data_IF_419212674583
#
_entry.id   IF_419212674583
#
_cell.length_a   1.000
_cell.length_b   1.000
_cell.length_c   1.000
_cell.angle_alpha   90.00
_cell.angle_beta   90.00
_cell.angle_gamma   90.00
#
_symmetry.space_group_name_H-M   'P 1'
#
loop_
_entity.id
_entity.type
_entity.pdbx_description
1 polymer ?
#
# COMPACT_ATOMS: atom_id res chain seq x y z
N UNK A 1 20.60 4.93 -21.05
CA UNK A 1 19.97 4.18 -20.10
C UNK A 1 20.57 2.99 -19.27
N UNK A 2 21.52 3.70 -18.34
CA UNK A 2 22.94 3.29 -17.45
C UNK A 2 21.93 2.08 -16.32
N UNK A 3 22.92 0.96 -16.14
CA UNK A 3 22.46 -0.14 -15.94
C UNK A 3 21.76 -0.11 -14.42
N UNK A 4 20.37 -0.42 -14.48
CA UNK A 4 20.06 -0.78 -13.06
C UNK A 4 20.60 -1.81 -12.50
N UNK A 5 21.35 -1.74 -11.53
CA UNK A 5 22.22 -2.97 -11.17
C UNK A 5 20.44 -3.44 -10.25
N UNK A 6 20.42 -4.89 -10.91
CA UNK A 6 19.47 -6.03 -10.69
C UNK A 6 19.64 -6.43 -9.11
N UNK A 7 18.62 -5.47 -7.90
CA UNK A 7 18.49 -6.15 -6.97
C UNK A 7 18.56 -7.67 -6.88
N UNK A 8 18.99 -8.10 -5.88
CA UNK A 8 18.90 -9.82 -5.70
C UNK A 8 17.39 -10.36 -5.18
N UNK A 9 16.93 -11.13 -6.63
CA UNK A 9 15.56 -11.52 -5.60
C UNK A 9 15.51 -12.92 -4.78
N UNK A 10 15.34 -12.46 -3.42
CA UNK A 10 14.84 -13.76 -2.50
C UNK A 10 13.95 -15.31 -3.28
N UNK A 11 14.86 -16.38 -3.12
CA UNK A 11 14.21 -17.38 -3.39
C UNK A 11 12.73 -17.86 -3.11
N UNK A 12 11.97 -17.32 -1.94
CA UNK A 12 10.34 -17.25 -1.98
C UNK A 12 9.74 -16.37 -2.97
N UNK A 13 10.28 -15.81 -3.45
CA UNK A 13 9.70 -14.66 -4.69
C UNK A 13 10.09 -14.81 -6.18
N UNK A 14 10.41 -16.07 -6.21
CA UNK A 14 11.12 -16.70 -7.26
C UNK A 14 9.82 -17.73 -7.74
N UNK A 15 9.82 -17.54 -9.39
CA UNK A 15 9.04 -18.65 -10.07
C UNK A 15 9.77 -19.73 -10.12
N UNK A 16 9.52 -20.81 -10.47
CA UNK A 16 10.02 -22.02 -10.95
C UNK A 16 11.56 -21.84 -11.74
N UNK A 17 10.80 -21.32 -12.87
CA UNK A 17 12.15 -20.78 -13.70
C UNK A 17 13.13 -19.97 -13.28
N UNK A 18 13.17 -19.38 -12.20
CA UNK A 18 14.61 -18.54 -11.26
C UNK A 18 13.76 -17.03 -11.49
N UNK A 19 13.27 -16.60 -12.61
CA UNK A 19 13.00 -15.03 -12.40
C UNK A 19 12.08 -14.62 -11.29
N UNK A 20 11.99 -13.23 -11.01
CA UNK A 20 10.88 -12.55 -10.27
C UNK A 20 10.07 -12.64 -10.60
N UNK A 21 8.97 -13.24 -9.04
CA UNK A 21 7.63 -13.05 -9.68
C UNK A 21 7.43 -11.51 -9.33
N UNK A 22 7.00 -10.73 -10.30
CA UNK A 22 6.71 -9.12 -9.94
C UNK A 22 4.89 -9.67 -9.57
N UNK A 23 4.43 -9.46 -8.76
CA UNK A 23 3.01 -9.42 -8.17
C UNK A 23 2.24 -8.37 -9.00
N UNK A 24 2.86 -7.20 -9.35
CA UNK A 24 2.41 -5.79 -9.84
C UNK A 24 3.23 -5.42 -10.87
N UNK A 25 3.02 -4.38 -11.92
CA UNK A 25 4.62 -3.44 -11.97
C UNK A 25 4.03 -2.05 -10.84
N UNK A 26 4.80 -1.94 -10.55
CA UNK A 26 5.39 -0.78 -9.99
C UNK A 26 4.83 0.80 -10.59
N UNK A 27 3.94 1.77 -9.88
CA UNK A 27 3.44 3.14 -10.27
C UNK A 27 3.79 4.39 -9.27
N UNK A 28 4.28 4.12 -8.44
CA UNK A 28 4.52 5.19 -7.44
C UNK A 28 6.07 5.19 -7.16
N UNK A 29 6.85 6.40 -6.94
CA UNK A 29 7.94 6.39 -6.06
C UNK A 29 7.87 6.88 -4.66
N UNK A 30 9.36 6.84 -4.20
CA UNK A 30 9.20 6.83 -3.00
C UNK A 30 9.06 8.29 -2.41
N UNK A 31 9.30 8.93 -1.60
CA UNK A 31 9.07 10.38 -1.55
C UNK A 31 9.05 10.19 0.06
N UNK A 32 9.56 12.03 0.51
CA UNK A 32 9.49 11.72 1.89
C UNK A 32 7.23 12.75 2.18
N UNK A 33 7.19 12.62 3.32
CA UNK A 33 6.05 12.92 3.94
C UNK A 33 6.21 13.01 5.26
N UNK A 34 5.48 14.13 6.14
CA UNK A 34 4.89 14.16 6.91
C UNK A 34 3.74 13.78 7.90
N UNK A 35 3.83 13.07 8.69
CA UNK A 35 2.43 12.20 9.48
C UNK A 35 2.34 12.55 10.83
N UNK A 36 1.43 12.68 11.08
CA UNK A 36 1.52 12.94 12.69
C UNK A 36 2.54 13.69 13.59
N UNK A 37 3.56 14.65 12.61
CA UNK A 37 4.39 15.42 12.99
C UNK A 37 6.14 14.72 13.27
N UNK A 38 5.83 13.91 12.41
CA UNK A 38 7.24 12.88 12.07
C UNK A 38 7.14 12.69 10.72
N UNK A 39 8.22 13.04 10.42
CA UNK A 39 9.12 13.75 8.43
C UNK A 39 9.61 12.47 8.42
N UNK A 40 9.07 11.52 7.49
CA UNK A 40 9.92 10.33 7.07
C UNK A 40 9.81 9.93 5.39
N UNK A 41 10.67 9.20 5.07
CA UNK A 41 10.46 8.11 4.30
C UNK A 41 9.19 7.60 3.36
N UNK A 42 8.13 7.85 2.42
CA UNK A 42 7.31 6.76 2.09
C UNK A 42 7.73 6.15 0.67
N UNK A 43 7.21 4.89 1.42
CA UNK A 43 7.09 3.50 0.29
C UNK A 43 5.98 3.61 0.30
N UNK A 44 5.08 3.90 -1.08
CA UNK A 44 3.62 4.39 -1.09
C UNK A 44 2.73 3.35 -1.47
N UNK A 45 1.80 3.02 -0.91
CA UNK A 45 0.91 1.58 -1.29
C UNK A 45 -0.33 1.89 -2.31
N UNK A 46 -0.74 1.33 -2.90
CA UNK A 46 -1.95 1.22 -3.36
C UNK A 46 -3.32 2.11 -2.63
N UNK A 47 -3.21 3.44 -2.49
CA UNK A 47 -4.83 4.01 -2.39
C UNK A 47 -5.85 3.97 -3.41
N UNK A 48 -6.48 4.03 -2.68
CA UNK A 48 -8.25 3.72 -3.47
C UNK A 48 -7.79 4.83 -4.54
N UNK A 49 -7.49 4.29 -6.33
CA UNK A 49 -7.73 5.16 -7.04
C UNK A 49 -8.56 6.21 -7.38
N UNK A 50 -8.43 7.50 -7.15
CA UNK A 50 -8.84 8.45 -7.97
C UNK A 50 -10.13 8.32 -9.05
N UNK A 51 -9.51 7.33 -10.10
CA UNK A 51 -10.71 6.99 -11.10
C UNK A 51 -12.25 6.45 -10.13
N UNK A 52 -11.76 5.76 -8.86
CA UNK A 52 -13.25 5.14 -8.49
C UNK A 52 -14.39 6.53 -8.42
N UNK A 53 -13.35 7.76 -7.45
CA UNK A 53 -14.33 9.01 -7.15
C UNK A 53 -14.79 9.80 -8.69
N UNK A 54 -13.95 9.82 -9.56
CA UNK A 54 -14.60 10.06 -10.73
C UNK A 54 -16.08 9.25 -11.41
N UNK A 55 -15.86 8.26 -11.22
CA UNK A 55 -16.73 7.36 -11.72
C UNK A 55 -18.27 7.47 -11.22
N UNK A 56 -18.06 7.52 -9.55
CA UNK A 56 -19.25 8.20 -8.75
C UNK A 56 -20.01 9.08 -9.02
N UNK A 57 -18.85 9.84 -9.59
CA UNK A 57 -19.46 11.49 -9.99
C UNK A 57 -19.86 11.83 -11.08
N UNK A 58 -19.61 10.68 -12.23
CA UNK A 58 -19.94 10.05 -13.30
C UNK A 58 -21.34 9.62 -13.46
N UNK A 59 -21.66 8.39 -12.40
CA UNK A 59 -22.77 7.57 -12.27
C UNK A 59 -23.14 8.32 -11.98
N UNK A 60 -23.63 9.28 -10.71
CA UNK A 60 -24.29 9.97 -10.24
C UNK A 60 -24.72 11.29 -10.82
N UNK A 61 -24.12 11.63 -11.50
CA UNK A 61 -24.91 13.21 -12.59
C UNK A 61 -26.02 11.71 -13.83
N UNK A 62 -25.11 10.64 -14.51
CA UNK A 62 -26.26 9.97 -15.12
C UNK A 62 -27.26 9.41 -14.66
N UNK A 63 -27.48 9.53 -13.29
CA UNK A 63 -28.71 9.28 -12.52
C UNK A 63 -29.58 10.61 -12.60
N UNK A 64 -28.82 11.43 -11.60
CA UNK A 64 -29.34 12.96 -11.83
C UNK A 64 -30.22 13.33 -13.32
N UNK A 65 -29.59 13.04 -14.11
CA UNK A 65 -30.21 13.11 -15.65
C UNK A 65 -31.28 12.32 -16.17
N UNK A 66 -30.88 10.88 -15.71
CA UNK A 66 -32.48 10.58 -15.92
C UNK A 66 -33.89 10.23 -15.28
N UNK A 67 -33.21 10.73 -13.53
CA UNK A 67 -33.80 11.40 -12.82
C UNK A 67 -35.21 12.32 -13.05
N UNK A 68 -34.30 13.15 -13.59
CA UNK A 68 -35.33 14.73 -14.74
C UNK A 68 -36.13 14.01 -15.60
N UNK A 69 -35.79 13.23 -16.34
CA UNK A 69 -36.47 12.68 -17.59
C UNK A 69 -37.59 12.11 -16.98
N UNK A 70 -37.92 11.16 -15.94
CA UNK A 70 -38.17 10.24 -15.34
C UNK A 70 -39.74 11.04 -15.00
N UNK A 71 -39.19 12.16 -14.15
CA UNK A 71 -39.88 13.27 -13.48
C UNK A 71 -40.83 14.05 -14.78
N UNK A 72 -40.51 14.40 -15.99
CA UNK A 72 -41.30 15.16 -16.83
C UNK A 72 -42.12 14.07 -17.53
N UNK A 73 -42.00 12.97 -17.80
CA UNK A 73 -42.67 11.53 -18.16
C UNK A 73 -44.20 11.68 -17.96
N UNK A 74 -44.41 11.65 -16.59
CA UNK A 74 -45.83 12.26 -16.54
C UNK A 74 -46.98 11.06 -14.95
N UNK A 75 -46.07 10.14 -15.33
CA UNK A 75 -47.18 8.95 -14.55
C UNK A 75 -46.51 9.20 -13.17
N UNK A 76 -47.28 8.63 -11.97
CA UNK A 76 -47.29 8.63 -10.57
C UNK A 76 -45.96 8.08 -10.53
N UNK A 77 -45.76 6.66 -10.89
CA UNK A 77 -44.34 5.75 -10.92
C UNK A 77 -43.31 5.73 -11.51
N UNK A 78 -43.05 6.75 -12.20
CA UNK A 78 -42.44 7.63 -12.84
C UNK A 78 -41.59 8.75 -12.41
N UNK A 79 -42.57 9.48 -11.33
CA UNK A 79 -42.03 10.74 -10.23
C UNK A 79 -41.81 9.85 -9.31
N UNK A 80 -42.24 8.83 -8.34
CA UNK A 80 -41.41 8.43 -7.38
C UNK A 80 -40.10 7.37 -8.00
N UNK A 81 -40.22 6.53 -9.00
CA UNK A 81 -38.92 6.60 -9.38
C UNK A 81 -38.25 7.53 -9.73
N UNK A 82 -38.21 8.60 -10.29
CA UNK A 82 -37.18 9.48 -10.20
C UNK A 82 -36.42 9.93 -9.33
N UNK A 83 -37.36 10.57 -8.54
CA UNK A 83 -37.39 11.11 -6.96
C UNK A 83 -35.83 9.89 -6.09
N UNK A 84 -35.81 8.83 -6.64
CA UNK A 84 -35.20 7.88 -5.82
C UNK A 84 -34.09 8.17 -6.70
N UNK A 85 -34.00 8.00 -8.02
CA UNK A 85 -32.83 8.01 -8.66
C UNK A 85 -31.98 9.01 -8.54
N UNK A 86 -33.00 10.55 -8.15
CA UNK A 86 -32.28 11.53 -7.99
C UNK A 86 -31.69 11.81 -6.86
N UNK A 87 -32.24 10.95 -5.89
CA UNK A 87 -31.56 11.12 -4.77
C UNK A 87 -30.60 10.63 -4.73
N UNK A 88 -30.26 9.13 -4.96
CA UNK A 88 -29.12 8.18 -5.28
C UNK A 88 -28.10 8.76 -6.06
N UNK A 89 -28.48 9.68 -6.92
CA UNK A 89 -27.72 10.64 -8.13
C UNK A 89 -27.02 11.39 -7.34
N UNK A 90 -27.33 12.29 -6.21
CA UNK A 90 -27.29 12.79 -5.66
C UNK A 90 -26.03 12.73 -4.57
N UNK A 91 -26.46 11.23 -3.78
CA UNK A 91 -25.69 10.92 -2.60
C UNK A 91 -24.37 10.37 -3.70
N UNK A 92 -24.04 9.77 -4.72
CA UNK A 92 -23.37 9.22 -5.22
C UNK A 92 -21.78 10.29 -6.03
N UNK A 93 -22.75 11.63 -6.21
CA UNK A 93 -21.73 13.13 -6.60
C UNK A 93 -21.32 13.33 -5.02
N UNK A 94 -22.15 13.69 -4.37
CA UNK A 94 -21.82 14.07 -3.01
C UNK A 94 -20.37 13.31 -2.29
N UNK A 95 -21.04 11.41 -2.12
CA UNK A 95 -19.46 10.63 -1.88
C UNK A 95 -18.69 10.81 -2.89
N UNK A 96 -18.56 10.97 -4.33
CA UNK A 96 -17.24 11.20 -4.95
C UNK A 96 -16.79 12.65 -4.98
N UNK A 97 -17.06 13.54 -4.67
CA UNK A 97 -16.74 14.63 -4.31
C UNK A 97 -15.95 14.91 -3.07
N UNK A 98 -16.72 14.34 -1.79
CA UNK A 98 -16.21 13.94 -0.55
C UNK A 98 -14.93 13.23 -0.64
N UNK A 99 -14.44 12.22 -1.76
CA UNK A 99 -13.60 11.26 -1.92
C UNK A 99 -12.24 12.09 -2.96
N UNK A 100 -12.88 13.37 -3.40
CA UNK A 100 -11.55 14.09 -4.19
C UNK A 100 -11.07 14.80 -3.32
N UNK A 101 -12.51 15.17 -2.65
CA UNK A 101 -11.33 16.43 -1.30
C UNK A 101 -10.74 15.86 -0.52
N UNK A 102 -10.90 15.17 0.36
CA UNK A 102 -9.99 14.15 1.30
C UNK A 102 -9.08 14.24 0.35
N UNK A 103 -7.52 14.69 1.24
CA UNK A 103 -6.13 14.29 0.51
C UNK A 103 -6.17 13.05 1.16
N UNK A 104 -5.90 11.96 0.07
CA UNK A 104 -5.39 10.69 0.72
C UNK A 104 -4.00 10.85 1.60
N UNK A 105 -4.30 10.58 3.17
CA UNK A 105 -3.04 10.38 3.62
C UNK A 105 -2.27 9.51 3.23
N UNK A 106 -1.12 10.00 2.81
CA UNK A 106 -0.21 9.32 1.93
C UNK A 106 0.04 7.90 2.26
N UNK A 107 -0.55 6.87 2.26
CA UNK A 107 -0.68 5.36 2.57
C UNK A 107 0.44 4.67 1.67
N UNK A 108 1.14 3.99 2.96
CA UNK A 108 2.55 3.46 2.74
C UNK A 108 3.58 2.60 3.71
N UNK A 109 4.30 2.31 3.63
CA UNK A 109 5.63 2.36 4.55
C UNK A 109 6.50 3.77 4.64
N UNK A 110 5.83 3.85 6.14
CA UNK A 110 6.94 5.17 6.11
C UNK A 110 7.76 5.00 7.46
N UNK A 111 8.91 5.08 6.83
CA UNK A 111 10.21 4.93 7.44
C UNK A 111 10.53 6.16 8.32
N UNK A 112 11.18 6.13 9.62
CA UNK A 112 11.23 7.77 10.12
C UNK A 112 12.27 7.36 10.97
N UNK A 113 13.25 7.69 11.53
CA UNK A 113 14.26 7.73 12.21
C UNK A 113 14.19 6.82 13.25
N UNK A 114 13.02 6.62 13.97
CA UNK A 114 12.98 5.58 14.99
C UNK A 114 12.17 4.39 14.85
N UNK A 115 11.24 4.26 13.44
CA UNK A 115 10.49 3.21 13.47
C UNK A 115 9.99 3.14 12.29
N UNK A 116 9.39 1.75 11.48
CA UNK A 116 8.36 1.79 10.39
C UNK A 116 7.41 2.01 10.51
N UNK A 117 6.54 2.45 10.25
CA UNK A 117 5.03 2.72 10.17
C UNK A 117 4.17 2.61 9.27
N UNK A 118 3.16 1.68 9.48
CA UNK A 118 2.33 1.23 8.33
C UNK A 118 0.90 1.91 8.15
N UNK A 119 1.17 2.99 7.71
CA UNK A 119 0.18 4.33 7.49
C UNK A 119 -1.36 4.00 7.06
N UNK A 120 -1.27 2.44 6.42
CA UNK A 120 -2.66 1.76 6.15
C UNK A 120 -3.26 1.40 6.39
N UNK A 121 -2.80 1.10 8.07
CA UNK A 121 -3.55 0.68 8.99
C UNK A 121 -4.23 1.82 10.06
N UNK A 122 -5.57 0.81 10.58
CA UNK A 122 -6.37 1.29 11.52
C UNK A 122 -6.38 0.47 12.91
N UNK A 123 -5.95 0.69 14.06
CA UNK A 123 -4.78 1.69 14.01
C UNK A 123 -3.76 1.70 13.89
N UNK A 124 -3.15 2.75 13.13
CA UNK A 124 -1.32 2.80 12.68
C UNK A 124 -0.94 2.13 13.90
N UNK A 125 0.24 0.82 12.83
CA UNK A 125 1.07 0.64 13.52
C UNK A 125 2.46 1.23 13.45
N UNK A 126 3.55 1.36 14.13
CA UNK A 126 4.37 1.48 14.42
C UNK A 126 5.41 0.50 15.39
N UNK A 127 6.36 0.20 14.42
CA UNK A 127 7.05 -1.06 14.62
C UNK A 127 8.74 -0.16 14.84
N UNK A 128 9.09 0.27 16.18
CA UNK A 128 10.63 0.56 16.13
C UNK A 128 12.16 -0.55 15.81
N UNK A 129 13.01 0.39 15.17
CA UNK A 129 13.79 -0.25 14.34
C UNK A 129 14.06 -1.54 15.45
N UNK A 130 14.60 -1.44 16.69
CA UNK A 130 15.26 -2.23 17.60
C UNK A 130 14.12 -3.60 17.78
N UNK A 131 13.22 -3.01 17.86
CA UNK A 131 12.51 -4.57 18.31
C UNK A 131 12.25 -5.45 16.12
N UNK A 132 12.39 -4.95 15.27
CA UNK A 132 12.38 -5.33 14.46
C UNK A 132 14.14 -6.54 14.29
N UNK A 133 13.87 -7.83 14.14
CA UNK A 133 14.88 -8.90 14.32
C UNK A 133 15.63 -8.83 12.79
N UNK A 134 14.44 -8.86 11.69
CA UNK A 134 14.63 -9.21 10.71
C UNK A 134 12.92 -9.18 9.76
N UNK A 135 13.95 -9.12 8.27
CA UNK A 135 12.91 -8.69 7.79
C UNK A 135 13.35 -9.56 6.26
N UNK A 136 11.92 -10.43 6.68
CA UNK A 136 11.73 -11.71 6.03
C UNK A 136 10.81 -11.37 4.79
N UNK A 137 11.49 -12.20 3.36
CA UNK A 137 10.49 -12.55 1.93
C UNK A 137 9.65 -13.42 2.54
N UNK A 138 8.56 -13.70 2.47
CA UNK A 138 7.36 -14.40 2.63
C UNK A 138 6.62 -14.94 1.12
N UNK A 139 6.26 -16.02 0.94
CA UNK A 139 5.08 -16.18 -0.21
C UNK A 139 4.10 -17.32 0.55
N UNK A 140 3.15 -16.68 0.04
CA UNK A 140 1.85 -17.57 0.17
C UNK A 140 1.25 -18.33 -0.64
N UNK A 141 1.08 -19.80 -0.91
CA UNK A 141 0.38 -19.96 -1.73
C UNK A 141 -0.97 -20.33 -1.57
N UNK A 142 -1.93 -20.01 -2.43
CA UNK A 142 -3.08 -20.25 -2.43
C UNK A 142 -3.91 -21.47 -3.08
N UNK A 143 -3.22 -22.33 -1.67
CA UNK A 143 -3.86 -24.42 -2.70
C UNK A 143 -3.10 -24.97 -2.26
N UNK A 144 -3.55 -26.18 -2.46
CA UNK A 144 -2.35 -27.28 -1.70
C UNK A 144 -1.91 -27.89 -3.18
N UNK A 145 -2.41 -27.37 -4.64
CA UNK A 145 -1.95 -28.01 -6.08
C UNK A 145 -0.23 -27.26 -5.87
N UNK A 146 0.62 -27.91 -6.94
CA UNK A 146 1.60 -27.38 -7.00
C UNK A 146 1.72 -25.97 -7.95
N UNK A 147 0.65 -25.97 -8.60
CA UNK A 147 0.70 -24.91 -10.01
C UNK A 147 -0.64 -23.80 -8.94
N UNK A 148 -0.95 -23.78 -7.83
CA UNK A 148 -1.54 -22.98 -6.78
C UNK A 148 -1.27 -21.90 -7.14
N UNK A 149 -1.77 -20.54 -7.52
CA UNK A 149 -1.19 -19.09 -7.21
C UNK A 149 -0.50 -18.97 -5.90
N UNK A 150 0.49 -18.05 -5.73
CA UNK A 150 1.40 -17.70 -4.69
C UNK A 150 1.57 -16.15 -4.62
N UNK A 151 1.51 -15.71 -3.58
CA UNK A 151 1.42 -13.77 -3.18
C UNK A 151 2.84 -13.96 -2.56
N UNK A 152 3.10 -12.75 -3.13
CA UNK A 152 4.35 -12.56 -2.51
C UNK A 152 4.52 -11.50 -1.02
N UNK A 153 4.48 -11.80 0.49
CA UNK A 153 4.43 -11.04 1.36
C UNK A 153 6.06 -10.65 1.98
N UNK A 154 6.02 -9.44 2.64
CA UNK A 154 6.60 -9.02 3.52
C UNK A 154 6.60 -9.01 4.79
N UNK A 155 7.50 -9.98 5.26
CA UNK A 155 7.55 -10.18 6.91
C UNK A 155 8.44 -9.64 7.37
N UNK A 156 7.69 -8.53 8.41
CA UNK A 156 8.34 -7.70 9.91
C UNK A 156 8.75 -8.92 11.12
N UNK A 157 9.56 -9.88 11.38
CA UNK A 157 9.81 -10.34 12.31
C UNK A 157 10.42 -9.73 14.11
N UNK A 158 9.81 -9.99 14.74
CA UNK A 158 9.81 -9.01 15.95
C UNK A 158 10.30 -9.74 17.04
N UNK A 159 11.43 -9.73 17.58
CA UNK A 159 12.28 -9.66 18.95
C UNK A 159 10.84 -10.01 20.24
N UNK A 160 9.46 -9.38 20.20
CA UNK A 160 8.75 -9.26 20.96
C UNK A 160 7.10 -9.15 20.03
N UNK A 161 5.99 -9.07 21.11
CA UNK A 161 4.70 -9.45 20.46
C UNK A 161 4.40 -7.76 20.07
N UNK A 162 5.01 -6.98 19.21
CA UNK A 162 4.13 -6.05 18.70
C UNK A 162 2.56 -5.42 19.14
N UNK A 163 1.95 -4.32 19.74
CA UNK A 163 0.58 -4.03 18.82
C UNK A 163 0.32 -3.98 18.15
N UNK A 164 0.00 -5.02 17.23
CA UNK A 164 -0.19 -5.16 16.12
C UNK A 164 -1.69 -5.87 16.03
N UNK A 165 -2.59 -4.78 14.93
CA UNK A 165 -3.97 -5.24 14.63
C UNK A 165 -4.53 -6.44 14.40
N UNK A 166 -5.67 -7.22 15.18
CA UNK A 166 -5.74 -8.73 14.91
C UNK A 166 -5.86 -9.09 13.52
N UNK A 167 -6.02 -8.53 12.54
CA UNK A 167 -6.23 -8.93 11.51
C UNK A 167 -4.67 -8.85 10.76
N UNK A 168 -3.87 -8.41 10.97
CA UNK A 168 -2.68 -8.42 10.73
C UNK A 168 -1.93 -9.84 11.04
N UNK A 169 -2.55 -9.83 12.77
CA UNK A 169 -1.82 -11.05 13.71
C UNK A 169 -2.32 -12.06 12.71
N UNK A 170 -3.56 -12.22 12.43
CA UNK A 170 -3.92 -13.68 11.67
C UNK A 170 -3.38 -14.05 10.26
N UNK A 171 -2.79 -13.23 9.67
CA UNK A 171 -2.11 -13.27 8.94
C UNK A 171 -0.67 -13.69 8.82
N UNK A 172 0.07 -13.07 9.97
CA UNK A 172 1.40 -13.03 10.45
C UNK A 172 1.50 -14.52 11.04
N UNK A 173 0.53 -15.35 11.48
CA UNK A 173 0.63 -15.84 12.26
C UNK A 173 0.67 -17.58 11.24
N UNK A 174 0.14 -17.29 9.84
CA UNK A 174 0.36 -18.04 9.18
C UNK A 174 1.60 -18.28 8.32
N UNK A 175 2.77 -17.50 8.60
CA UNK A 175 4.04 -17.70 8.27
C UNK A 175 5.28 -17.95 9.70
N UNK A 176 4.13 -17.63 10.91
CA UNK A 176 5.29 -18.17 11.80
C UNK A 176 4.80 -17.27 12.81
N UNK A 177 4.90 -17.66 13.89
CA UNK A 177 4.82 -17.31 15.95
C UNK A 177 5.48 -15.94 16.00
N UNK A 178 6.98 -15.93 15.13
CA UNK A 178 7.83 -14.62 14.98
C UNK A 178 7.80 -13.68 14.24
N UNK A 179 6.52 -13.71 13.76
CA UNK A 179 6.36 -12.67 12.75
C UNK A 179 5.16 -11.94 13.15
N UNK A 180 5.97 -10.67 13.00
CA UNK A 180 5.08 -9.62 14.05
C UNK A 180 4.12 -9.07 12.51
N UNK A 181 4.46 -9.22 11.57
CA UNK A 181 3.31 -8.53 10.16
C UNK A 181 3.74 -8.72 9.06
N UNK A 182 2.52 -9.02 8.21
CA UNK A 182 3.17 -9.63 7.06
C UNK A 182 2.32 -9.00 5.89
N UNK A 183 3.06 -8.52 5.43
CA UNK A 183 2.47 -7.39 4.47
C UNK A 183 2.21 -7.78 2.77
N UNK A 184 1.27 -7.52 2.13
CA UNK A 184 1.59 -8.20 0.63
C UNK A 184 1.74 -7.43 -0.27
N UNK A 185 3.42 -7.74 -1.28
CA UNK A 185 3.99 -6.44 -1.72
C UNK A 185 3.25 -6.28 -3.02
N UNK A 186 2.15 -6.99 -3.23
CA UNK A 186 1.09 -6.31 -4.26
C UNK A 186 0.28 -5.17 -3.97
N UNK A 187 0.35 -4.98 -2.84
CA UNK A 187 -0.46 -4.34 -2.38
C UNK A 187 0.58 -2.72 -2.44
N UNK A 188 1.67 -2.67 -2.93
CA UNK A 188 3.03 -1.65 -2.96
C UNK A 188 2.81 -1.17 -4.35
N UNK A 189 3.22 0.22 -4.43
CA UNK A 189 3.34 0.95 -5.81
C UNK A 189 4.85 1.36 -6.12
N UNK A 190 5.50 0.76 -5.31
CA UNK A 190 7.06 0.54 -5.67
C UNK A 190 7.34 -0.98 -6.18
N UNK A 191 8.80 -0.79 -6.58
CA UNK A 191 9.31 -2.58 -6.82
C UNK A 191 9.00 -3.22 -5.48
N UNK A 192 8.52 -4.47 -5.50
CA UNK A 192 8.98 -5.27 -3.99
C UNK A 192 10.35 -5.16 -3.48
N UNK A 193 11.54 -5.44 -4.51
CA UNK A 193 12.62 -5.79 -4.29
C UNK A 193 13.58 -4.47 -3.76
N UNK A 194 12.77 -3.22 -4.32
CA UNK A 194 13.47 -2.17 -3.91
C UNK A 194 12.82 -1.84 -2.06
N UNK A 195 11.93 -2.08 -1.93
CA UNK A 195 11.40 -2.24 -1.09
C UNK A 195 11.82 -3.06 0.15
N UNK A 196 12.10 -4.23 -0.43
CA UNK A 196 12.56 -5.40 0.51
C UNK A 196 14.14 -5.05 1.13
N UNK A 197 14.74 -4.63 -0.13
CA UNK A 197 16.50 -4.12 0.15
C UNK A 197 16.68 -2.79 1.02
N UNK A 198 15.59 -2.01 0.91
CA UNK A 198 15.42 -0.76 1.56
C UNK A 198 15.43 -0.77 2.85
N UNK A 199 14.59 -1.78 3.39
CA UNK A 199 14.01 -1.97 4.60
C UNK A 199 15.06 -2.86 5.78
N UNK A 200 15.81 -3.66 4.56
CA UNK A 200 16.86 -4.18 5.35
C UNK A 200 18.44 -3.16 5.45
N UNK A 201 18.49 -2.53 4.53
CA UNK A 201 19.38 -1.20 4.59
C UNK A 201 19.22 -0.99 5.57
N UNK A 202 18.10 -0.53 5.89
CA UNK A 202 18.01 0.61 7.33
C UNK A 202 17.76 -0.02 8.31
N UNK A 203 17.13 -1.24 8.68
CA UNK A 203 17.60 -2.28 9.65
C UNK A 203 18.89 -2.35 9.90
N UNK A 204 19.80 -2.49 8.94
CA UNK A 204 21.46 -3.35 9.34
C UNK A 204 22.47 -1.80 9.46
N UNK A 205 21.80 -1.00 8.68
CA UNK A 205 22.84 0.69 9.11
C UNK A 205 21.96 1.39 9.58
N UNK A 206 21.86 1.56 11.52
CA UNK A 206 21.08 2.27 12.10
C UNK A 206 21.26 4.07 12.16
N UNK A 207 22.70 4.11 11.51
CA UNK A 207 23.33 5.09 11.44
C UNK A 207 23.12 6.26 10.27
N UNK A 208 22.32 5.51 9.03
CA UNK A 208 21.66 6.00 8.08
C UNK A 208 20.41 6.28 7.86
N UNK A 209 19.52 6.12 8.80
CA UNK A 209 18.08 6.44 9.39
C UNK A 209 18.19 8.07 9.75
N UNK A 210 19.19 9.06 9.96
CA UNK A 210 18.73 10.13 10.26
C UNK A 210 18.33 10.89 8.60
N UNK A 211 19.01 9.72 7.48
CA UNK A 211 18.72 10.26 6.74
C UNK A 211 17.18 10.15 5.92
N UNK A 212 16.79 9.47 6.47
CA UNK A 212 14.84 8.94 6.36
C UNK A 212 14.01 10.37 6.39
N UNK A 213 14.58 11.79 7.13
CA UNK A 213 13.77 12.69 7.57
C UNK A 213 13.79 13.36 5.81
N UNK A 214 14.66 13.45 5.30
CA UNK A 214 15.40 14.14 4.05
C UNK A 214 15.23 13.43 2.54
N UNK A 215 15.66 14.14 1.44
CA UNK A 215 15.74 13.73 0.41
C UNK A 215 16.86 13.03 0.10
N UNK A 216 17.69 12.85 0.91
CA UNK A 216 18.58 11.89 0.97
C UNK A 216 18.30 10.54 0.67
N UNK A 217 17.28 9.98 1.33
CA UNK A 217 16.75 8.89 1.32
C UNK A 217 15.66 8.37 0.29
N UNK A 218 15.37 9.43 -0.30
CA UNK A 218 14.14 9.75 -1.69
C UNK A 218 15.75 9.08 -3.23
N UNK A 219 17.02 9.79 -2.61
CA UNK A 219 17.61 9.96 -4.00
C UNK A 219 18.16 8.18 -3.57
N UNK A 220 18.71 7.59 -2.74
CA UNK A 220 19.24 6.80 -2.32
C UNK A 220 18.08 5.25 -3.00
N UNK A 221 16.97 5.63 -2.62
CA UNK A 221 15.55 4.38 -2.80
C UNK A 221 15.50 4.67 -4.34
N UNK A 222 15.73 5.80 -5.07
CA UNK A 222 15.63 6.27 -6.49
C UNK A 222 16.64 5.35 -7.29
N UNK A 223 17.63 5.51 -6.78
CA UNK A 223 19.03 5.11 -7.44
C UNK A 223 19.39 3.27 -7.19
N UNK A 224 18.76 3.15 -5.92
CA UNK A 224 18.87 1.49 -5.83
C UNK A 224 20.30 1.75 -5.52
N UNK A 225 20.62 2.29 -4.53
CA UNK A 225 22.19 2.14 -3.77
C UNK A 225 21.83 1.36 -2.57
N UNK A 226 21.09 0.77 -2.14
CA UNK A 226 20.35 0.07 -1.47
C UNK A 226 21.89 -1.37 -0.75
N UNK A 227 22.96 -1.46 -1.19
CA UNK A 227 23.98 -1.87 -0.88
C UNK A 227 25.15 -1.23 -0.91
N UNK A 228 25.46 0.31 -1.12
CA UNK A 228 26.72 1.29 -0.57
C UNK A 228 26.28 1.95 0.33
N UNK A 229 26.98 1.45 1.35
CA UNK A 229 27.41 2.09 2.74
C UNK A 229 28.50 3.38 2.85
N UNK A 230 28.00 4.33 2.01
CA UNK A 230 28.69 5.41 1.75
C UNK A 230 28.09 6.78 1.85
#
# INVERSE_FOLDING_TARGET
>A
MEGMRTLPCPKPWRRPDGTPRQDTIPTGAACTVAVDGETGLLLPSRGTSRTAAFVLVGVGLALAVLSGFLVTASPVIAVAGGVVLGLLGVLLIAAGLFALKHRPVATGFMLTPDAVVLTWLRPVVRLPWDVISEIRPLALRMGRSPDAPSRNYLGLVSRGKPDVGERMRKVAVRFGPDVACAVPVGSLNVDQLVVLHTLEFYRDHPEARAELAGDAAVLRVREARLHDAE
#
